data_IF_642115462170
#
_entry.id   IF_642115462170
#
_cell.length_a   1.000
_cell.length_b   1.000
_cell.length_c   1.000
_cell.angle_alpha   90.00
_cell.angle_beta   90.00
_cell.angle_gamma   90.00
#
_symmetry.space_group_name_H-M   'P 1'
#
loop_
_entity.id
_entity.type
_entity.pdbx_description
1 polymer ?
#
# COMPACT_ATOMS: atom_id res chain seq x y z
N UNK A 1 3.56 0.13 -12.98
CA UNK A 1 3.00 0.71 -11.86
C UNK A 1 3.37 0.00 -10.55
N UNK A 2 4.14 0.10 -9.63
CA UNK A 2 4.61 -0.56 -8.91
C UNK A 2 3.70 -0.36 -7.58
N UNK A 3 3.42 -1.83 -6.53
CA UNK A 3 2.67 -1.79 -5.77
C UNK A 3 3.11 -1.87 -4.59
N UNK A 4 3.33 -1.62 -3.50
CA UNK A 4 3.94 -2.31 -1.90
C UNK A 4 2.99 -2.05 -0.93
N UNK A 5 2.51 -2.99 -0.23
CA UNK A 5 2.02 -3.31 0.80
C UNK A 5 2.79 -3.49 2.39
N UNK A 6 2.16 -2.29 2.96
CA UNK A 6 2.68 -1.54 4.27
C UNK A 6 2.24 -1.68 5.56
N UNK A 7 2.35 -2.78 6.16
CA UNK A 7 2.08 -3.11 7.66
C UNK A 7 2.66 -1.99 8.24
N UNK A 8 1.65 -1.50 9.41
CA UNK A 8 2.21 -0.63 10.22
C UNK A 8 1.49 -0.59 11.62
N UNK A 9 2.76 -0.90 12.29
CA UNK A 9 2.03 -0.81 13.37
C UNK A 9 2.14 1.00 14.09
N UNK A 10 1.09 1.53 15.12
CA UNK A 10 1.22 2.70 15.75
C UNK A 10 0.42 2.87 16.79
N UNK A 11 0.31 4.02 17.64
CA UNK A 11 0.00 4.55 19.07
C UNK A 11 -1.45 4.14 18.81
N UNK A 12 -1.97 2.81 19.80
CA UNK A 12 -3.15 2.30 19.75
C UNK A 12 -4.60 4.01 20.16
N UNK A 13 -3.89 4.79 20.48
CA UNK A 13 -4.45 5.44 21.45
C UNK A 13 -4.78 6.70 20.01
N UNK A 14 -4.11 6.82 19.01
CA UNK A 14 -4.00 7.22 17.75
C UNK A 14 -4.14 6.79 16.20
N UNK A 15 -5.17 5.25 16.68
CA UNK A 15 -5.00 4.83 15.04
C UNK A 15 -5.81 5.97 14.06
N UNK A 16 -7.08 6.05 14.23
CA UNK A 16 -8.05 6.98 13.61
C UNK A 16 -7.34 8.00 12.78
N UNK A 17 -6.37 8.71 13.58
CA UNK A 17 -5.50 9.84 13.39
C UNK A 17 -4.53 9.43 12.63
N UNK A 18 -3.73 8.52 12.88
CA UNK A 18 -2.67 7.88 11.69
C UNK A 18 -3.20 7.32 10.84
N UNK A 19 -4.04 6.71 10.87
CA UNK A 19 -5.08 6.53 9.31
C UNK A 19 -5.13 7.56 8.45
N UNK A 20 -5.96 8.21 8.83
CA UNK A 20 -6.35 9.44 7.98
C UNK A 20 -5.17 10.69 7.44
N UNK A 21 -4.25 10.31 8.47
CA UNK A 21 -2.91 11.26 7.76
C UNK A 21 -1.89 10.16 7.34
N UNK A 22 -2.31 8.79 6.94
CA UNK A 22 -1.47 8.01 5.64
C UNK A 22 -2.58 8.43 4.71
N UNK A 23 -3.72 8.09 4.55
CA UNK A 23 -4.43 8.39 3.56
C UNK A 23 -4.38 9.58 2.72
N UNK A 24 -4.04 10.70 3.37
CA UNK A 24 -3.86 11.73 2.77
C UNK A 24 -2.52 11.96 1.99
N UNK A 25 -1.85 11.27 2.23
CA UNK A 25 -0.10 10.96 1.37
C UNK A 25 -1.10 10.54 -0.28
N UNK A 26 -0.16 11.01 -1.13
CA UNK A 26 -0.83 10.91 -2.48
C UNK A 26 -0.46 9.80 -3.40
N UNK A 27 0.71 8.99 -2.62
CA UNK A 27 0.66 7.94 -3.43
C UNK A 27 0.28 6.57 -2.73
N UNK A 28 -0.25 6.73 -1.43
CA UNK A 28 -1.57 6.03 -0.89
C UNK A 28 -2.65 6.01 -1.72
N UNK A 29 -3.23 4.75 -2.00
CA UNK A 29 -4.20 4.82 -2.93
C UNK A 29 -5.59 3.88 -1.74
N UNK A 30 -5.47 3.47 -0.62
CA UNK A 30 -6.27 3.31 1.07
C UNK A 30 -5.46 2.82 1.77
N UNK A 31 -5.92 2.68 2.92
CA UNK A 31 -5.62 2.15 4.20
C UNK A 31 -6.44 1.94 4.85
N UNK A 32 -6.38 -0.11 5.21
CA UNK A 32 -7.24 -0.26 6.32
C UNK A 32 -6.80 -0.72 7.25
N UNK A 33 -7.90 -0.60 8.61
CA UNK A 33 -7.11 -1.03 10.04
C UNK A 33 -7.91 -2.39 9.86
N UNK A 34 -6.87 -3.18 10.59
CA UNK A 34 -6.78 -4.22 10.47
C UNK A 34 -6.74 -5.15 11.72
N UNK A 35 -7.41 -6.47 12.21
CA UNK A 35 -6.58 -7.16 13.54
C UNK A 35 -5.05 -7.44 13.01
N UNK A 36 -4.71 -8.12 14.01
CA UNK A 36 -3.76 -9.33 14.09
C UNK A 36 -2.10 -8.31 14.74
N UNK A 37 -0.87 -8.46 14.30
CA UNK A 37 0.00 -8.10 15.00
C UNK A 37 0.06 -6.86 14.90
N UNK A 38 -0.01 -5.78 13.30
CA UNK A 38 -0.34 -4.69 12.90
C UNK A 38 -1.67 -4.02 13.15
N UNK A 39 -1.17 -2.77 13.39
CA UNK A 39 -2.57 -1.87 13.21
C UNK A 39 -3.63 -1.71 12.14
N UNK A 40 -2.88 -1.37 11.08
CA UNK A 40 -2.85 -0.87 9.49
C UNK A 40 -2.12 -0.96 8.49
N UNK A 41 -2.70 -1.25 7.35
CA UNK A 41 -2.35 -1.69 6.12
C UNK A 41 -2.53 -0.72 5.26
N UNK A 42 -1.33 -0.17 4.68
CA UNK A 42 -1.68 0.89 3.35
C UNK A 42 -1.28 0.56 2.14
N UNK A 43 -2.20 0.81 1.31
CA UNK A 43 -1.48 0.35 -0.20
C UNK A 43 -1.07 1.08 -0.72
N UNK A 44 0.26 1.31 -1.63
CA UNK A 44 1.16 2.31 -2.11
C UNK A 44 1.09 1.72 -3.31
N UNK A 45 0.68 2.96 -4.57
CA UNK A 45 1.28 2.54 -5.62
C UNK A 45 1.83 3.88 -6.26
N UNK A 46 3.08 3.34 -6.75
CA UNK A 46 4.19 4.67 -7.31
C UNK A 46 4.18 4.23 -8.69
N UNK A 47 5.04 4.96 -10.10
CA UNK A 47 5.23 4.44 -11.02
C UNK A 47 6.55 3.60 -11.58
N UNK A 48 7.76 3.95 -10.26
CA UNK A 48 8.69 3.43 -10.29
C UNK A 48 9.23 2.92 -8.77
N UNK A 49 10.48 1.52 -8.88
CA UNK A 49 10.37 1.19 -7.52
C UNK A 49 11.16 2.15 -6.77
N UNK A 50 12.28 2.63 -7.30
CA UNK A 50 13.33 3.91 -6.26
C UNK A 50 11.91 5.13 -5.77
N UNK A 51 10.69 5.31 -6.04
CA UNK A 51 10.10 6.52 -5.78
C UNK A 51 9.57 5.60 -4.09
N UNK A 52 9.65 4.51 -3.66
CA UNK A 52 9.29 3.49 -2.91
C UNK A 52 10.30 4.43 -1.58
N UNK A 53 11.07 4.58 -1.92
CA UNK A 53 12.55 4.91 -0.79
C UNK A 53 12.07 6.28 -0.36
N UNK A 54 11.43 7.38 -1.29
CA UNK A 54 10.95 8.52 -0.90
C UNK A 54 9.94 8.44 -0.19
N UNK A 55 8.69 7.49 -0.67
CA UNK A 55 7.66 7.58 0.14
C UNK A 55 7.52 6.84 1.16
N UNK A 56 8.22 6.01 1.63
CA UNK A 56 7.77 4.86 2.74
C UNK A 56 8.54 5.29 3.75
N UNK A 57 9.81 5.42 3.90
CA UNK A 57 10.91 6.36 4.80
C UNK A 57 10.78 7.79 5.06
N UNK A 58 10.52 8.43 3.59
CA UNK A 58 10.03 9.68 3.30
C UNK A 58 9.30 10.16 3.95
N UNK A 59 7.84 9.58 4.10
CA UNK A 59 7.02 10.19 4.42
C UNK A 59 6.01 9.07 5.26
N UNK A 60 5.61 8.13 5.01
CA UNK A 60 4.78 7.02 5.51
C UNK A 60 5.59 7.11 6.94
N UNK A 61 6.58 6.83 7.29
CA UNK A 61 7.14 6.18 8.09
C UNK A 61 7.10 7.78 9.39
N UNK A 62 7.62 8.62 8.77
CA UNK A 62 7.37 10.23 9.54
C UNK A 62 6.01 10.57 10.16
N UNK A 63 4.68 9.78 9.70
CA UNK A 63 3.38 9.98 9.94
C UNK A 63 3.62 10.20 11.81
N UNK A 64 2.75 11.23 12.90
CA UNK A 64 2.80 11.08 13.55
C UNK A 64 1.74 9.90 14.65
N UNK A 65 2.26 9.18 15.27
CA UNK A 65 1.90 7.91 15.66
C UNK A 65 2.28 6.62 14.88
N UNK A 66 2.99 6.88 13.85
CA UNK A 66 3.95 5.40 13.25
C UNK A 66 4.77 4.96 14.11
N UNK A 67 4.80 4.06 14.81
CA UNK A 67 5.92 3.42 15.32
C UNK A 67 6.77 2.45 14.37
N UNK A 68 6.35 1.51 13.43
CA UNK A 68 7.03 0.50 13.16
C UNK A 68 6.29 0.18 11.85
N UNK A 69 7.22 -0.09 10.74
CA UNK A 69 6.71 -0.62 9.02
C UNK A 69 7.10 -1.50 8.80
N UNK A 70 6.22 -2.35 8.02
CA UNK A 70 7.26 -3.83 7.44
C UNK A 70 6.57 -3.33 6.03
N UNK A 71 7.57 -3.34 5.26
CA UNK A 71 7.02 -3.21 3.53
C UNK A 71 7.20 -4.87 2.60
N UNK A 72 6.17 -4.98 2.03
CA UNK A 72 5.90 -5.99 0.84
C UNK A 72 5.89 -5.51 -0.44
N UNK A 73 6.50 -5.81 -1.60
CA UNK A 73 6.43 -5.43 -2.69
C UNK A 73 5.60 -6.65 -3.33
N UNK A 74 4.76 -5.98 -3.90
CA UNK A 74 4.20 -6.97 -5.03
C UNK A 74 4.61 -7.03 -6.13
N UNK A 75 4.78 -8.23 -6.31
CA UNK A 75 5.16 -8.83 -7.74
C UNK A 75 4.29 -8.85 -8.94
N UNK A 76 3.20 -9.09 -8.85
CA UNK A 76 2.32 -9.19 -9.76
C UNK A 76 1.35 -8.77 -9.19
N UNK A 77 -0.58 -8.49 -10.01
CA UNK A 77 -1.74 -8.51 -9.18
C UNK A 77 -2.22 -9.67 -10.09
N UNK A 78 -2.92 -10.81 -9.05
CA UNK A 78 -3.62 -11.41 -9.77
C UNK A 78 -5.35 -11.15 -9.41
N UNK A 79 -5.88 -10.78 -10.28
CA UNK A 79 -7.58 -10.48 -10.24
C UNK A 79 -8.28 -10.80 -11.29
N UNK A 80 -9.77 -11.50 -10.58
CA UNK A 80 -10.70 -11.85 -11.92
C UNK A 80 -10.69 -11.06 -13.17
N UNK A 81 -10.68 -9.37 -12.94
CA UNK A 81 -10.69 -8.27 -13.95
C UNK A 81 -9.62 -8.44 -14.59
N UNK A 82 -8.46 -8.64 -14.23
CA UNK A 82 -7.32 -8.62 -15.07
C UNK A 82 -7.22 -9.56 -15.65
N UNK A 83 -7.77 -10.80 -15.10
CA UNK A 83 -7.47 -12.19 -15.72
C UNK A 83 -8.29 -12.27 -16.68
N UNK A 84 -9.04 -11.83 -17.37
CA UNK A 84 -10.51 -11.83 -17.74
C UNK A 84 -10.00 -10.71 -19.28
N UNK A 85 -9.06 -9.52 -18.32
CA UNK A 85 -8.55 -8.90 -19.92
C UNK A 85 -7.24 -9.31 -20.30
N UNK A 86 -6.72 -10.20 -19.84
CA UNK A 86 -5.39 -11.08 -20.62
C UNK A 86 -6.06 -11.95 -21.49
N UNK A 87 -7.07 -12.75 -21.15
CA UNK A 87 -7.47 -14.23 -21.53
C UNK A 87 -8.66 -13.10 -23.07
N UNK A 88 -9.00 -11.99 -23.20
CA UNK A 88 -9.81 -10.95 -24.16
C UNK A 88 -8.43 -10.69 -25.43
N UNK A 89 -7.46 -10.20 -24.35
CA UNK A 89 -6.08 -10.07 -25.53
C UNK A 89 -5.85 -11.13 -26.19
N UNK A 90 -5.83 -12.41 -25.36
CA UNK A 90 -4.70 -13.61 -25.68
C UNK A 90 -5.97 -13.93 -26.84
N UNK A 91 -7.30 -13.62 -26.66
CA UNK A 91 -8.16 -14.25 -28.14
C UNK A 91 -8.25 -13.56 -28.92
N UNK A 92 -7.64 -12.16 -29.00
CA UNK A 92 -7.85 -11.05 -29.63
C UNK A 92 -6.37 -11.63 -30.80
N UNK A 93 -5.39 -11.65 -30.31
CA UNK A 93 -4.36 -12.22 -31.18
C UNK A 93 -3.64 -13.23 -31.46
N UNK A 94 -4.96 -14.26 -30.91
CA UNK A 94 -4.96 -15.43 -31.65
C UNK A 94 -5.83 -16.06 -32.13
#
# INVERSE_FOLDING_TARGET
MVTAIVLIKCDVARIPETAEAIAQIRQVSEVYSVTGEFDLVAMVRVRAHDELGDVIPGTVNKVPGVTHTETHIAFRTYSRHDLEAAFAIGYAEG
#
